data_IF_639656430204
#
_entry.id   IF_639656430204
#
_cell.length_a   1.000
_cell.length_b   1.000
_cell.length_c   1.000
_cell.angle_alpha   90.00
_cell.angle_beta   90.00
_cell.angle_gamma   90.00
#
_symmetry.space_group_name_H-M   'P 1'
#
loop_
_entity.id
_entity.type
_entity.pdbx_description
1 polymer ?
#
# COMPACT_ATOMS: atom_id res chain seq x y z
N UNK A 1 59.90 25.33 21.09
CA UNK A 1 58.72 25.90 20.67
C UNK A 1 57.32 25.64 20.81
N UNK A 2 57.17 25.62 21.73
CA UNK A 2 55.75 25.36 21.74
C UNK A 2 54.53 26.03 20.90
N UNK A 3 54.30 25.19 19.33
CA UNK A 3 53.28 26.01 18.63
C UNK A 3 52.14 26.41 19.20
N UNK A 4 51.81 27.46 19.37
CA UNK A 4 50.41 28.17 20.03
C UNK A 4 49.31 26.96 19.14
N UNK A 5 49.32 26.52 18.13
CA UNK A 5 48.09 26.07 17.40
C UNK A 5 47.81 24.57 17.83
N UNK A 6 49.37 23.89 18.19
CA UNK A 6 49.13 22.56 19.02
C UNK A 6 48.60 22.45 20.19
N UNK A 7 48.71 23.42 21.06
CA UNK A 7 48.30 23.57 22.32
C UNK A 7 47.26 24.23 22.26
N UNK A 8 46.23 24.82 21.53
CA UNK A 8 44.81 24.81 21.22
C UNK A 8 43.99 23.50 20.61
N UNK A 9 45.11 22.92 20.06
CA UNK A 9 44.31 21.63 19.70
C UNK A 9 44.17 20.60 20.15
N UNK A 10 45.44 20.53 21.28
CA UNK A 10 45.24 19.90 22.72
C UNK A 10 44.21 20.16 23.95
N UNK A 11 43.97 21.32 23.76
CA UNK A 11 42.92 21.94 25.10
C UNK A 11 41.62 21.51 24.79
N UNK A 12 41.55 21.68 23.47
CA UNK A 12 39.84 21.50 22.88
C UNK A 12 40.17 19.85 22.65
N UNK A 13 40.70 19.32 21.83
CA UNK A 13 40.51 17.32 22.31
C UNK A 13 40.84 17.18 23.54
N UNK A 14 41.27 17.80 24.86
CA UNK A 14 41.06 17.52 26.56
C UNK A 14 40.02 17.54 27.22
N UNK A 15 38.90 18.93 26.44
CA UNK A 15 38.00 19.22 27.28
C UNK A 15 36.85 18.69 25.82
N UNK A 16 36.98 18.37 25.06
CA UNK A 16 36.24 17.66 24.20
C UNK A 16 36.33 15.81 24.72
N UNK A 17 37.16 15.57 24.99
CA UNK A 17 37.38 14.40 25.69
C UNK A 17 36.53 13.85 27.29
N UNK A 18 36.97 15.17 28.38
CA UNK A 18 36.36 14.95 29.56
C UNK A 18 34.95 15.48 29.18
N UNK A 19 33.97 16.26 27.98
CA UNK A 19 32.88 16.12 27.90
C UNK A 19 31.67 14.53 27.52
N UNK A 20 32.99 13.76 26.75
CA UNK A 20 32.61 12.60 26.31
C UNK A 20 32.75 11.56 27.77
N UNK A 21 33.46 11.62 28.29
CA UNK A 21 33.85 10.84 29.57
C UNK A 21 32.55 11.68 30.41
N UNK A 22 31.89 12.65 30.48
CA UNK A 22 31.19 13.04 31.71
C UNK A 22 29.82 12.29 31.32
N UNK A 23 29.68 11.89 30.49
CA UNK A 23 28.24 11.30 29.51
C UNK A 23 28.28 9.84 30.49
N UNK A 24 27.62 9.19 31.10
CA UNK A 24 27.48 8.32 31.83
C UNK A 24 27.01 7.16 31.24
N UNK A 25 27.80 5.75 31.12
CA UNK A 25 27.67 5.07 29.70
C UNK A 25 28.94 4.99 28.79
N UNK A 26 29.34 6.09 28.53
CA UNK A 26 30.93 6.35 27.37
C UNK A 26 31.49 5.18 27.68
N UNK A 27 32.03 5.26 28.87
CA UNK A 27 33.51 4.31 28.92
C UNK A 27 32.69 2.75 28.52
N UNK A 28 32.04 2.30 28.57
CA UNK A 28 31.27 0.67 27.88
C UNK A 28 31.48 1.27 26.41
N UNK A 29 30.71 2.51 25.91
CA UNK A 29 31.09 2.39 24.33
C UNK A 29 32.65 2.70 23.69
N UNK A 30 33.99 3.45 24.39
CA UNK A 30 34.17 3.69 24.01
C UNK A 30 35.63 2.67 24.77
N UNK A 31 34.99 1.71 25.34
CA UNK A 31 36.23 0.37 25.81
C UNK A 31 35.75 -0.76 24.15
N UNK A 32 34.21 -0.39 24.00
CA UNK A 32 33.52 -1.69 22.81
C UNK A 32 34.35 -1.10 21.13
N UNK A 33 34.49 0.27 21.38
CA UNK A 33 35.09 0.86 20.13
C UNK A 33 36.78 0.34 19.68
N UNK A 34 37.56 0.42 21.40
CA UNK A 34 39.10 0.01 21.06
C UNK A 34 39.12 -1.76 21.06
N UNK A 35 38.17 -2.28 21.57
CA UNK A 35 38.25 -3.67 21.44
C UNK A 35 37.93 -4.19 20.13
N UNK A 36 36.85 -3.68 18.98
CA UNK A 36 36.42 -3.90 18.36
C UNK A 36 37.67 -3.49 16.84
N UNK A 37 38.11 -2.12 17.44
CA UNK A 37 39.52 -1.91 15.99
C UNK A 37 40.60 -2.97 15.98
N UNK A 38 40.72 -3.27 17.54
CA UNK A 38 41.80 -4.08 17.36
C UNK A 38 41.64 -5.69 17.06
N UNK A 39 40.35 -5.87 16.79
CA UNK A 39 40.36 -7.25 16.51
C UNK A 39 39.69 -7.28 14.96
N UNK A 40 38.77 -6.67 14.25
CA UNK A 40 38.22 -6.45 12.88
C UNK A 40 38.33 -4.64 12.36
N UNK A 41 39.03 -4.05 12.23
CA UNK A 41 39.12 -2.89 11.88
C UNK A 41 37.92 -2.43 10.23
N UNK A 42 38.12 -3.57 9.59
CA UNK A 42 37.07 -3.07 8.65
C UNK A 42 35.59 -3.72 9.12
N UNK A 43 35.36 -4.43 9.83
CA UNK A 43 33.39 -4.09 10.31
C UNK A 43 33.51 -2.84 11.55
N UNK A 44 34.53 -2.45 11.82
CA UNK A 44 34.08 -1.17 12.77
C UNK A 44 34.08 0.24 11.72
N UNK A 45 34.58 0.03 10.53
CA UNK A 45 34.50 1.36 9.20
C UNK A 45 33.16 0.80 8.87
N UNK A 46 32.68 -0.59 8.18
CA UNK A 46 31.23 -0.33 8.03
C UNK A 46 30.21 -0.22 9.31
N UNK A 47 30.07 -0.31 10.45
CA UNK A 47 29.50 -0.09 11.68
C UNK A 47 29.47 1.09 11.67
N UNK A 48 30.49 2.05 12.12
CA UNK A 48 30.24 4.08 11.65
C UNK A 48 29.41 4.60 10.31
N UNK A 49 29.56 3.59 9.21
CA UNK A 49 29.60 4.18 8.09
C UNK A 49 27.90 4.04 8.19
N UNK A 50 27.43 2.74 8.60
CA UNK A 50 25.93 2.41 8.61
C UNK A 50 25.36 3.49 9.99
N UNK A 51 25.94 3.64 11.24
CA UNK A 51 25.74 4.42 12.01
C UNK A 51 24.97 6.17 11.45
N UNK A 52 26.22 6.17 11.25
CA UNK A 52 26.47 7.52 10.11
C UNK A 52 24.83 7.81 8.96
N UNK A 53 25.05 7.09 8.29
CA UNK A 53 24.20 6.71 7.06
C UNK A 53 22.67 6.79 7.88
N UNK A 54 22.71 5.70 8.66
CA UNK A 54 21.12 5.99 9.63
C UNK A 54 20.59 7.14 10.34
N UNK A 55 21.79 7.80 11.02
CA UNK A 55 21.52 9.57 11.70
C UNK A 55 21.38 10.35 10.50
N UNK A 56 22.29 10.28 8.73
CA UNK A 56 21.76 11.41 8.12
C UNK A 56 20.12 10.61 7.59
N UNK A 57 19.72 9.51 7.60
CA UNK A 57 18.91 8.99 6.66
C UNK A 57 17.64 9.59 7.83
N UNK A 58 17.19 9.33 9.36
CA UNK A 58 16.42 9.98 10.55
C UNK A 58 16.43 11.71 10.17
N UNK A 59 17.51 11.98 10.18
CA UNK A 59 17.85 13.73 9.81
C UNK A 59 17.09 14.08 8.66
N UNK A 60 17.16 12.93 7.48
CA UNK A 60 16.78 13.80 5.97
C UNK A 60 15.29 13.88 6.10
N UNK A 61 14.82 15.13 5.87
CA UNK A 61 12.95 15.09 5.79
C UNK A 61 12.32 14.30 4.66
N UNK A 62 11.37 13.78 5.29
CA UNK A 62 10.43 12.18 4.80
C UNK A 62 9.85 13.56 3.33
N UNK A 63 9.91 13.02 2.25
CA UNK A 63 9.21 13.68 0.90
C UNK A 63 7.72 13.52 1.40
N UNK A 64 7.26 14.83 1.78
CA UNK A 64 6.32 14.70 1.89
C UNK A 64 5.72 14.89 0.70
N UNK A 65 4.97 13.95 -0.11
CA UNK A 65 3.93 14.07 -1.21
C UNK A 65 2.69 15.38 -0.82
N UNK A 66 3.34 16.12 -1.03
CA UNK A 66 1.90 17.40 -0.85
C UNK A 66 1.04 16.88 -1.31
N UNK A 67 -0.14 16.63 -0.87
CA UNK A 67 -1.81 16.47 -1.24
C UNK A 67 -1.86 17.62 -0.95
N UNK A 68 -1.49 18.93 -2.01
CA UNK A 68 -1.84 19.65 -2.95
C UNK A 68 -3.50 19.36 -3.53
N UNK A 69 -4.50 19.44 -2.18
CA UNK A 69 -5.77 19.32 -2.20
C UNK A 69 -6.06 20.67 -3.19
N UNK A 70 -5.65 21.30 -4.22
CA UNK A 70 -6.67 22.34 -5.25
C UNK A 70 -7.59 22.16 -4.71
N UNK A 71 -8.15 23.03 -3.74
CA UNK A 71 -9.93 23.16 -3.86
C UNK A 71 -10.72 23.21 -4.99
N UNK A 72 -10.91 22.52 -6.03
CA UNK A 72 -11.53 22.56 -7.04
C UNK A 72 -12.95 23.56 -6.74
N UNK A 73 -13.08 23.97 -7.14
CA UNK A 73 -14.27 25.23 -7.75
C UNK A 73 -15.46 24.48 -7.78
N UNK A 74 -17.21 24.81 -7.64
CA UNK A 74 -18.57 23.97 -8.28
C UNK A 74 -17.66 23.14 -9.59
N UNK A 75 -17.61 24.84 -10.71
CA UNK A 75 -17.83 24.76 -11.60
C UNK A 75 -16.68 23.77 -12.52
N UNK A 76 -15.66 23.92 -12.08
CA UNK A 76 -14.57 22.40 -12.56
C UNK A 76 -15.24 21.01 -12.42
N UNK A 77 -15.83 20.97 -10.50
CA UNK A 77 -15.98 20.06 -10.54
C UNK A 77 -17.09 19.23 -12.02
N UNK A 78 -18.22 20.61 -12.05
CA UNK A 78 -18.95 19.93 -12.92
C UNK A 78 -18.91 19.89 -14.20
N UNK A 79 -17.56 20.49 -14.80
CA UNK A 79 -16.42 20.42 -16.10
C UNK A 79 -15.83 18.82 -16.00
N UNK A 80 -15.40 18.74 -15.00
CA UNK A 80 -14.41 17.48 -14.85
C UNK A 80 -15.78 16.17 -14.72
N UNK A 81 -16.92 16.28 -14.25
CA UNK A 81 -17.98 15.13 -14.31
C UNK A 81 -18.65 15.52 -15.44
N UNK A 82 -18.95 16.02 -16.57
CA UNK A 82 -19.46 16.19 -17.70
C UNK A 82 -18.74 15.53 -18.67
N UNK A 83 -16.83 15.77 -18.68
CA UNK A 83 -15.96 15.05 -19.33
C UNK A 83 -15.69 13.85 -19.00
N UNK A 84 -15.97 13.62 -17.62
CA UNK A 84 -16.02 12.28 -17.07
C UNK A 84 -16.52 10.92 -17.91
N UNK A 85 -15.89 9.89 -18.54
CA UNK A 85 -16.40 8.62 -19.29
C UNK A 85 -16.27 7.71 -18.16
N UNK A 86 -16.59 6.98 -17.57
CA UNK A 86 -16.92 5.67 -16.74
C UNK A 86 -16.08 4.46 -17.83
N UNK A 87 -15.13 4.19 -16.77
CA UNK A 87 -14.49 2.53 -17.40
C UNK A 87 -15.74 1.82 -17.33
N UNK A 88 -15.80 0.54 -18.38
CA UNK A 88 -17.12 -0.13 -18.66
C UNK A 88 -16.30 -1.00 -17.79
N UNK A 89 -17.50 -1.73 -17.58
CA UNK A 89 -17.46 -3.04 -15.92
C UNK A 89 -17.06 -3.91 -16.26
N UNK A 90 -17.11 -4.45 -17.29
CA UNK A 90 -16.46 -5.09 -17.94
C UNK A 90 -15.83 -5.13 -19.92
N UNK A 91 -14.84 -5.95 -19.74
CA UNK A 91 -14.22 -6.01 -21.25
C UNK A 91 -15.13 -6.26 -22.67
N UNK A 92 -14.98 -5.59 -23.87
CA UNK A 92 -15.32 -5.93 -24.64
C UNK A 92 -15.67 -7.34 -25.07
N UNK A 93 -16.75 -8.44 -25.51
CA UNK A 93 -17.16 -9.44 -25.48
C UNK A 93 -16.05 -9.67 -26.96
N UNK A 94 -15.46 -10.83 -26.99
CA UNK A 94 -14.84 -11.57 -27.69
C UNK A 94 -15.99 -11.78 -29.02
N UNK A 95 -15.67 -12.30 -30.16
CA UNK A 95 -16.45 -12.88 -30.95
C UNK A 95 -17.09 -15.05 -30.27
N UNK A 96 -16.57 -15.42 -29.93
CA UNK A 96 -16.72 -16.57 -29.13
C UNK A 96 -17.48 -16.26 -28.31
N UNK A 97 -17.34 -15.35 -27.16
CA UNK A 97 -17.91 -15.30 -26.29
C UNK A 97 -19.65 -14.60 -26.40
N UNK A 98 -19.45 -14.12 -27.39
CA UNK A 98 -20.52 -13.09 -28.03
C UNK A 98 -21.60 -14.41 -28.76
N UNK A 99 -21.20 -15.49 -29.57
CA UNK A 99 -21.67 -16.64 -30.25
C UNK A 99 -22.30 -17.03 -29.12
N UNK A 100 -21.57 -17.56 -27.42
CA UNK A 100 -22.52 -18.17 -26.55
C UNK A 100 -23.15 -17.83 -25.52
N UNK A 101 -23.24 -16.19 -25.57
CA UNK A 101 -24.49 -15.21 -24.95
C UNK A 101 -25.00 -15.01 -25.71
N UNK A 102 -25.26 -15.32 -26.99
CA UNK A 102 -26.57 -15.34 -27.85
C UNK A 102 -27.34 -16.84 -28.23
N UNK A 103 -26.89 -17.78 -27.85
CA UNK A 103 -27.25 -18.96 -27.36
C UNK A 103 -27.68 -19.19 -26.05
N UNK A 104 -26.99 -18.38 -25.42
CA UNK A 104 -28.04 -18.71 -23.78
C UNK A 104 -29.45 -18.17 -23.94
N UNK A 105 -29.92 -18.88 -23.11
CA UNK A 105 -31.62 -18.57 -22.69
C UNK A 105 -31.41 -17.98 -21.35
N UNK A 106 -32.32 -16.54 -21.61
CA UNK A 106 -32.71 -16.03 -20.37
C UNK A 106 -34.08 -16.49 -19.41
N UNK A 107 -33.94 -16.57 -18.16
CA UNK A 107 -34.67 -16.71 -17.44
C UNK A 107 -35.48 -15.82 -17.10
N UNK A 108 -36.97 -15.57 -16.96
CA UNK A 108 -37.77 -14.65 -17.01
C UNK A 108 -38.56 -14.96 -15.65
N UNK A 109 -38.36 -14.41 -13.97
CA UNK A 109 -39.07 -14.53 -12.99
C UNK A 109 -38.30 -15.56 -12.34
N UNK A 110 -38.91 -15.86 -10.88
CA UNK A 110 -38.83 -16.57 -9.94
C UNK A 110 -37.90 -18.04 -10.75
N UNK A 111 -37.08 -18.27 -10.07
CA UNK A 111 -36.51 -19.73 -9.97
C UNK A 111 -37.32 -20.91 -9.51
N UNK A 112 -38.54 -21.34 -10.21
CA UNK A 112 -39.41 -22.27 -9.94
C UNK A 112 -39.34 -23.72 -10.30
N UNK A 113 -40.29 -24.65 -10.04
CA UNK A 113 -40.02 -25.70 -10.94
C UNK A 113 -40.36 -25.70 -12.58
N UNK A 114 -41.00 -24.71 -13.07
CA UNK A 114 -41.67 -24.58 -14.16
C UNK A 114 -41.10 -22.91 -14.69
N UNK A 115 -39.62 -22.35 -14.83
CA UNK A 115 -39.29 -20.92 -15.35
C UNK A 115 -39.52 -21.09 -16.33
N UNK A 116 -40.56 -19.20 -16.68
CA UNK A 116 -40.56 -19.12 -17.96
C UNK A 116 -39.34 -18.86 -18.64
N UNK A 117 -39.09 -18.75 -19.80
CA UNK A 117 -38.06 -18.64 -20.53
C UNK A 117 -38.48 -17.27 -21.34
N UNK A 118 -37.84 -16.10 -21.25
CA UNK A 118 -37.83 -15.38 -21.88
C UNK A 118 -37.82 -14.99 -23.09
N UNK A 119 -37.01 -16.19 -24.06
CA UNK A 119 -36.87 -16.04 -25.45
C UNK A 119 -37.82 -16.41 -26.36
N UNK A 120 -38.79 -17.16 -25.57
CA UNK A 120 -39.86 -18.17 -25.63
C UNK A 120 -41.52 -18.01 -25.48
N UNK A 121 -41.18 -17.60 -24.18
CA UNK A 121 -42.62 -17.30 -23.45
C UNK A 121 -42.77 -18.58 -23.15
N UNK A 122 -42.22 -19.70 -23.61
CA UNK A 122 -42.82 -20.97 -23.01
C UNK A 122 -42.16 -21.19 -21.59
N UNK A 123 -43.06 -22.48 -20.83
CA UNK A 123 -43.15 -22.65 -19.63
C UNK A 123 -41.89 -23.66 -19.57
N UNK A 124 -40.81 -24.03 -19.51
CA UNK A 124 -39.84 -25.24 -19.18
C UNK A 124 -39.69 -26.22 -17.80
N UNK A 125 -39.63 -27.43 -17.94
CA UNK A 125 -39.51 -27.70 -16.76
C UNK A 125 -37.86 -27.83 -16.35
N UNK A 126 -37.92 -27.20 -15.02
CA UNK A 126 -36.30 -27.35 -13.96
C UNK A 126 -36.14 -28.57 -13.40
N UNK A 127 -35.43 -29.40 -13.86
CA UNK A 127 -34.86 -30.42 -13.08
C UNK A 127 -33.93 -30.55 -11.77
N UNK A 128 -33.19 -29.06 -11.73
CA UNK A 128 -32.25 -28.76 -10.85
C UNK A 128 -33.19 -28.19 -9.80
N UNK A 129 -34.28 -28.05 -9.90
CA UNK A 129 -34.64 -26.77 -8.60
C UNK A 129 -35.22 -27.81 -7.86
N UNK A 130 -34.62 -27.23 -6.25
CA UNK A 130 -35.25 -27.38 -5.51
C UNK A 130 -36.14 -27.41 -4.39
N UNK A 131 -37.08 -26.30 -5.31
CA UNK A 131 -38.48 -25.60 -5.01
C UNK A 131 -39.99 -26.80 -5.56
N UNK A 132 -39.38 -27.99 -4.51
CA UNK A 132 -40.13 -29.59 -4.67
C UNK A 132 -41.70 -29.20 -4.37
N UNK A 133 -42.31 -27.93 -3.70
CA UNK A 133 -43.14 -27.58 -3.08
C UNK A 133 -43.83 -26.92 -3.86
N UNK A 134 -43.18 -26.36 -4.89
CA UNK A 134 -43.75 -24.95 -5.67
C UNK A 134 -44.17 -23.38 -5.27
N UNK A 135 -43.57 -23.34 -3.89
CA UNK A 135 -44.34 -22.05 -3.20
C UNK A 135 -43.80 -20.55 -3.52
N UNK A 136 -42.64 -21.02 -4.21
CA UNK A 136 -41.62 -19.27 -4.55
C UNK A 136 -42.73 -19.13 -5.38
N UNK A 137 -42.58 -19.75 -6.19
CA UNK A 137 -43.86 -19.18 -8.13
C UNK A 137 -45.26 -19.12 -7.47
N UNK A 138 -45.99 -19.01 -6.21
CA UNK A 138 -47.54 -19.03 -5.55
C UNK A 138 -47.87 -17.41 -5.43
N UNK A 139 -48.37 -17.04 -6.20
CA UNK A 139 -49.04 -15.74 -5.61
C UNK A 139 -50.10 -15.22 -4.72
N UNK A 140 -50.31 -16.82 -4.19
CA UNK A 140 -51.42 -16.47 -2.75
C UNK A 140 -50.16 -16.62 -1.45
N UNK A 141 -48.76 -16.93 -1.58
CA UNK A 141 -48.45 -17.44 -0.51
C UNK A 141 -46.92 -15.89 -0.61
N UNK A 142 -46.51 -15.73 -1.73
CA UNK A 142 -45.56 -14.52 -2.02
C UNK A 142 -45.89 -12.81 -1.75
#
# INVERSE_FOLDING_TARGET
MDNPVLAAFNTTFATVARGIQAVPGSAIVLDYIKNSYQNDPFRVVLELGLAIYAVKYMLSKKYRIDQSNVQLTEKEIDELVAEWQPEPLVQPLSDIQRMELEKTQVIAGAQGPKPKLLSTGKNLLNFASANYLGYITNEDIK
#
